data_IF_409917662883
#
_entry.id   IF_409917662883
#
_cell.length_a   1.000
_cell.length_b   1.000
_cell.length_c   1.000
_cell.angle_alpha   90.00
_cell.angle_beta   90.00
_cell.angle_gamma   90.00
#
_symmetry.space_group_name_H-M   'P 1'
#
loop_
_entity.id
_entity.type
_entity.pdbx_description
1 polymer ?
#
# COMPACT_ATOMS: atom_id res chain seq x y z
N UNK A 1 18.61 2.71 10.08
CA UNK A 1 18.16 0.96 10.28
C UNK A 1 18.71 0.56 11.78
N UNK A 2 17.60 -0.59 12.17
CA UNK A 2 18.60 -0.81 13.66
C UNK A 2 17.54 -0.60 14.84
N UNK A 3 17.07 0.67 14.26
CA UNK A 3 16.45 1.43 15.47
C UNK A 3 14.95 0.36 16.00
N UNK A 4 14.55 0.58 17.47
CA UNK A 4 13.52 0.20 18.13
C UNK A 4 12.64 1.09 18.19
N UNK A 5 11.54 1.01 17.84
CA UNK A 5 10.11 1.69 17.64
C UNK A 5 8.88 1.15 18.03
N UNK A 6 8.30 2.10 18.03
CA UNK A 6 6.48 1.16 18.46
C UNK A 6 5.70 2.22 17.68
N UNK A 7 5.47 1.90 16.27
CA UNK A 7 4.17 1.91 15.32
C UNK A 7 3.16 1.14 15.61
N UNK A 8 2.25 2.05 15.65
CA UNK A 8 0.71 0.69 15.78
C UNK A 8 0.34 0.52 14.75
N UNK A 9 0.16 1.33 13.65
CA UNK A 9 -0.43 0.82 12.58
C UNK A 9 0.14 -0.17 11.55
N UNK A 10 -0.80 -1.32 11.38
CA UNK A 10 -0.11 -2.84 10.63
C UNK A 10 0.39 -2.59 9.37
N UNK A 11 0.17 -1.30 8.54
CA UNK A 11 1.01 -1.16 7.00
C UNK A 11 2.57 -0.76 7.72
N UNK A 12 2.14 0.08 8.86
CA UNK A 12 3.73 1.48 9.06
C UNK A 12 4.64 0.26 10.03
N UNK A 13 3.89 -0.69 10.60
CA UNK A 13 5.14 -2.04 10.76
C UNK A 13 6.01 -2.36 9.97
N UNK A 14 4.95 -3.18 8.82
CA UNK A 14 5.45 -3.70 7.78
C UNK A 14 6.76 -2.61 7.32
N UNK A 15 6.35 -1.59 7.10
CA UNK A 15 6.91 -0.37 6.19
C UNK A 15 8.27 0.11 7.24
N UNK A 16 8.61 0.51 8.39
CA UNK A 16 9.00 0.13 9.32
C UNK A 16 10.46 -1.09 9.46
N UNK A 17 9.78 -2.08 9.90
CA UNK A 17 10.85 -3.31 9.21
C UNK A 17 11.05 -3.71 8.26
N UNK A 18 10.11 -3.97 7.16
CA UNK A 18 11.10 -4.08 5.88
C UNK A 18 12.01 -2.84 5.21
N UNK A 19 11.19 -2.23 4.88
CA UNK A 19 11.44 -0.72 4.11
C UNK A 19 12.98 -0.19 4.66
N UNK A 20 12.43 0.63 5.97
CA UNK A 20 13.16 1.27 7.02
C UNK A 20 14.35 0.43 7.73
N UNK A 21 13.87 -1.12 8.19
CA UNK A 21 15.16 -1.80 8.45
C UNK A 21 14.76 -1.12 9.90
N UNK A 22 14.04 -0.49 10.42
CA UNK A 22 13.21 -0.41 11.69
C UNK A 22 13.43 -1.60 12.77
N UNK A 23 12.99 -1.38 13.70
CA UNK A 23 12.66 -3.25 14.32
C UNK A 23 11.27 -2.72 15.42
N UNK A 24 10.20 -3.26 15.32
CA UNK A 24 8.75 -2.83 15.65
C UNK A 24 8.41 -3.92 15.70
N UNK A 25 6.80 -4.40 16.49
CA UNK A 25 6.17 -5.32 16.46
C UNK A 25 4.87 -5.10 16.31
N UNK A 26 4.03 -5.84 16.21
CA UNK A 26 2.51 -5.87 16.06
C UNK A 26 2.15 -5.94 17.65
N UNK A 27 1.69 -4.92 17.77
CA UNK A 27 1.41 -4.58 19.26
C UNK A 27 -0.07 -4.61 19.05
N UNK A 28 -1.05 -4.85 20.14
CA UNK A 28 -2.12 -4.64 20.61
C UNK A 28 -2.58 -3.51 21.38
N UNK A 29 -3.56 -2.75 21.37
CA UNK A 29 -3.87 -1.17 21.76
C UNK A 29 -3.34 -0.60 22.82
N UNK A 30 -2.71 0.87 22.73
CA UNK A 30 -2.27 1.07 24.25
C UNK A 30 -0.52 0.94 24.35
N UNK A 31 -0.26 0.02 23.78
CA UNK A 31 1.58 -0.63 24.12
C UNK A 31 2.01 0.50 23.28
N UNK A 32 1.57 1.23 22.09
CA UNK A 32 2.70 2.12 21.49
C UNK A 32 2.75 3.62 22.53
N UNK A 33 1.53 3.98 22.75
CA UNK A 33 1.23 4.63 23.73
C UNK A 33 2.32 4.91 25.47
N UNK A 34 1.88 3.32 26.01
CA UNK A 34 3.08 2.76 27.05
C UNK A 34 4.85 3.13 26.31
N UNK A 35 4.83 2.41 25.25
CA UNK A 35 6.55 2.96 25.18
C UNK A 35 6.79 4.18 24.54
N UNK A 36 6.22 4.89 24.07
CA UNK A 36 6.00 6.95 24.08
C UNK A 36 6.32 7.03 25.69
N UNK A 37 5.59 6.75 26.24
CA UNK A 37 5.82 7.19 27.83
C UNK A 37 6.82 6.75 28.43
N UNK A 38 7.37 5.55 28.37
CA UNK A 38 8.45 4.79 29.25
C UNK A 38 9.69 5.24 28.47
N UNK A 39 9.97 5.53 27.15
CA UNK A 39 11.10 5.81 26.13
C UNK A 39 11.51 3.94 25.68
N UNK A 40 10.93 3.16 26.29
CA UNK A 40 11.26 1.51 26.22
C UNK A 40 9.91 0.64 25.33
N UNK A 41 10.45 -0.13 24.62
CA UNK A 41 9.46 -1.36 24.20
C UNK A 41 10.26 -2.61 24.51
N UNK A 42 9.19 -3.90 24.81
CA UNK A 42 9.50 -5.20 25.46
C UNK A 42 10.35 -5.86 24.55
N UNK A 43 11.14 -6.63 24.85
CA UNK A 43 12.31 -7.40 23.98
C UNK A 43 11.86 -8.57 23.44
N UNK A 44 10.72 -8.36 22.59
CA UNK A 44 9.83 -9.91 21.80
C UNK A 44 9.54 -9.69 20.67
N UNK A 45 9.59 -10.66 19.94
CA UNK A 45 8.97 -10.90 18.23
C UNK A 45 9.68 -10.42 17.82
N UNK A 46 9.48 -9.46 16.86
CA UNK A 46 10.39 -8.90 15.66
C UNK A 46 11.42 -7.65 16.10
N UNK A 47 11.23 -7.55 17.62
CA UNK A 47 12.50 -6.63 18.54
C UNK A 47 13.92 -7.54 18.28
N UNK A 48 13.46 -9.04 18.38
CA UNK A 48 14.63 -10.07 18.52
C UNK A 48 15.43 -10.12 17.21
N UNK A 49 16.27 -10.60 16.74
CA UNK A 49 16.84 -10.75 15.69
C UNK A 49 16.26 -12.27 14.78
N UNK A 50 16.81 -13.00 15.79
CA UNK A 50 16.57 -14.69 15.66
C UNK A 50 15.01 -15.12 15.31
N UNK A 51 14.06 -14.01 15.45
CA UNK A 51 12.30 -13.78 15.15
C UNK A 51 12.33 -13.33 13.63
N UNK A 52 13.27 -12.54 13.45
CA UNK A 52 13.27 -11.61 11.98
C UNK A 52 13.54 -13.04 10.74
N UNK A 53 13.90 -14.01 10.57
CA UNK A 53 14.65 -15.33 10.34
C UNK A 53 13.48 -15.69 8.88
N UNK A 54 13.31 -15.16 7.79
CA UNK A 54 12.63 -15.85 6.43
C UNK A 54 12.48 -17.38 7.11
N UNK A 55 10.99 -17.72 6.66
CA UNK A 55 10.65 -18.58 6.84
C UNK A 55 9.82 -19.82 5.34
N UNK A 56 9.15 -18.31 4.60
CA UNK A 56 8.76 -18.82 3.68
C UNK A 56 9.48 -18.37 2.70
N UNK A 57 9.70 -19.02 1.08
CA UNK A 57 10.07 -17.91 0.14
C UNK A 57 9.39 -18.54 -0.76
N UNK A 58 9.04 -17.00 -1.66
CA UNK A 58 8.34 -16.56 -2.22
C UNK A 58 8.81 -16.13 -3.87
N UNK A 59 9.06 -17.32 -4.95
CA UNK A 59 9.66 -17.21 -6.12
C UNK A 59 8.93 -16.49 -7.25
N UNK A 60 9.15 -15.20 -7.38
CA UNK A 60 8.33 -14.57 -8.48
C UNK A 60 9.50 -14.73 -9.79
N UNK A 61 8.22 -15.33 -10.76
CA UNK A 61 8.73 -15.51 -12.16
C UNK A 61 7.64 -14.74 -12.93
N UNK A 62 7.87 -13.47 -13.21
CA UNK A 62 7.27 -12.35 -14.36
C UNK A 62 8.39 -11.66 -14.95
N UNK A 63 9.17 -12.26 -15.98
CA UNK A 63 10.24 -11.74 -16.51
C UNK A 63 9.56 -10.44 -17.18
N UNK A 64 10.29 -9.41 -17.48
CA UNK A 64 10.31 -8.31 -18.09
C UNK A 64 8.80 -7.45 -17.93
N UNK A 65 8.37 -7.82 -16.88
CA UNK A 65 7.41 -6.95 -16.50
C UNK A 65 8.08 -5.50 -15.69
N UNK A 66 7.23 -4.36 -16.17
CA UNK A 66 7.62 -2.92 -15.58
C UNK A 66 6.96 -3.10 -14.38
N UNK A 67 7.79 -2.60 -13.53
CA UNK A 67 7.61 -2.34 -11.80
C UNK A 67 6.64 -1.59 -11.90
N UNK A 68 5.04 -1.48 -12.33
CA UNK A 68 3.83 -0.68 -11.53
C UNK A 68 3.81 -0.93 -10.56
N UNK A 69 2.79 0.17 -9.80
CA UNK A 69 2.60 0.02 -8.47
C UNK A 69 1.52 -1.10 -8.40
N UNK A 70 -0.10 -1.42 -9.12
CA UNK A 70 -0.08 -2.73 -8.90
C UNK A 70 0.56 -4.01 -8.69
N UNK A 71 2.06 -3.92 -9.37
CA UNK A 71 2.92 -5.20 -9.30
C UNK A 71 2.90 -5.53 -8.18
N UNK A 72 3.31 -4.12 -7.30
CA UNK A 72 3.63 -4.60 -5.98
C UNK A 72 2.49 -4.84 -5.06
N UNK A 73 1.31 -4.01 -5.04
CA UNK A 73 0.04 -4.41 -4.71
C UNK A 73 -0.19 -5.87 -4.44
N UNK A 74 -0.35 -6.42 -6.13
CA UNK A 74 -0.89 -8.15 -5.65
C UNK A 74 0.48 -9.07 -5.21
N UNK A 75 1.37 -8.97 -5.67
CA UNK A 75 2.52 -9.31 -4.57
C UNK A 75 1.90 -9.30 -3.17
N UNK A 76 2.21 -8.25 -2.49
CA UNK A 76 1.31 -8.26 -1.53
C UNK A 76 0.37 -8.75 -0.81
N UNK A 77 -1.00 -8.59 -1.59
CA UNK A 77 -1.81 -9.43 -1.60
C UNK A 77 -1.69 -11.30 -1.39
N UNK A 78 -1.16 -11.99 -2.26
CA UNK A 78 -0.40 -13.05 -2.36
C UNK A 78 0.70 -13.61 -0.98
N UNK A 79 1.04 -12.70 -0.80
CA UNK A 79 2.10 -12.77 0.43
C UNK A 79 1.18 -12.72 1.60
N UNK A 80 0.65 -12.05 1.68
CA UNK A 80 -0.30 -11.66 3.04
C UNK A 80 -1.11 -13.10 3.07
N UNK A 81 -1.92 -13.62 2.00
CA UNK A 81 -2.82 -14.45 2.14
C UNK A 81 -1.82 -15.69 2.75
N UNK A 82 -1.31 -15.92 2.33
CA UNK A 82 -0.33 -17.51 2.26
C UNK A 82 0.75 -17.39 3.48
N UNK A 83 1.24 -16.40 3.93
CA UNK A 83 2.29 -15.84 5.10
C UNK A 83 1.83 -16.63 6.42
N UNK A 84 0.48 -16.24 6.61
CA UNK A 84 0.40 -16.20 8.17
C UNK A 84 0.69 -15.89 9.39
N UNK A 85 1.48 -16.48 10.00
CA UNK A 85 2.36 -15.35 11.29
C UNK A 85 3.97 -15.82 10.58
N UNK A 86 4.46 -16.27 9.65
CA UNK A 86 5.84 -16.43 8.91
C UNK A 86 6.15 -15.62 8.64
N UNK A 87 7.44 -15.05 8.50
CA UNK A 87 8.14 -14.37 8.10
C UNK A 87 8.63 -14.46 6.44
N UNK A 88 8.02 -13.42 5.31
CA UNK A 88 7.99 -13.48 3.91
C UNK A 88 9.40 -13.61 3.35
N UNK A 89 9.74 -14.49 2.45
CA UNK A 89 11.41 -14.09 2.03
C UNK A 89 10.49 -14.01 0.12
N UNK A 90 10.99 -12.80 -0.50
CA UNK A 90 10.22 -12.75 -1.84
C UNK A 90 11.59 -12.59 -2.74
N UNK A 91 11.72 -13.55 -3.36
CA UNK A 91 12.96 -13.84 -4.66
C UNK A 91 12.36 -13.46 -5.93
N UNK A 92 13.36 -12.66 -6.88
CA UNK A 92 12.83 -12.09 -8.25
C UNK A 92 11.95 -10.61 -8.21
N UNK A 93 11.59 -9.93 -7.34
CA UNK A 93 11.00 -9.16 -7.18
C UNK A 93 11.55 -7.89 -8.03
N UNK A 94 10.98 -7.19 -9.25
CA UNK A 94 11.58 -6.47 -9.85
C UNK A 94 11.96 -5.03 -9.10
N UNK A 95 13.28 -4.41 -9.19
CA UNK A 95 13.66 -3.00 -8.73
C UNK A 95 12.64 -1.74 -8.42
N UNK A 96 12.35 -1.47 -7.35
CA UNK A 96 11.25 -0.70 -7.18
C UNK A 96 11.53 0.79 -7.36
N UNK A 97 11.06 1.52 -8.27
CA UNK A 97 11.15 2.92 -8.63
C UNK A 97 11.53 3.69 -7.60
N UNK A 98 10.08 3.35 -6.22
CA UNK A 98 10.54 4.21 -5.01
C UNK A 98 10.34 3.52 -3.62
N UNK A 99 10.43 3.92 -3.02
CA UNK A 99 9.96 3.46 -1.71
C UNK A 99 7.90 3.02 -0.97
N UNK A 100 7.79 4.29 -2.02
CA UNK A 100 6.27 3.93 -2.14
C UNK A 100 5.67 2.72 -2.57
N UNK A 101 6.21 1.73 -3.34
CA UNK A 101 6.15 0.98 -4.00
C UNK A 101 6.10 -0.29 -3.02
N UNK A 102 6.86 -0.47 -2.24
CA UNK A 102 7.17 -1.40 -0.57
C UNK A 102 6.21 -0.72 0.03
N UNK A 103 6.19 0.66 0.03
CA UNK A 103 5.01 0.29 0.72
C UNK A 103 3.70 0.12 1.05
N UNK A 104 3.20 0.22 -0.65
CA UNK A 104 2.09 -0.25 -1.27
C UNK A 104 1.73 -2.06 -1.00
N UNK A 105 3.12 -2.89 -1.36
CA UNK A 105 3.04 -3.94 -0.86
C UNK A 105 3.13 -4.52 0.33
N UNK A 106 3.78 -3.73 1.54
CA UNK A 106 3.93 -3.94 2.73
C UNK A 106 2.17 -3.53 2.99
N UNK A 107 1.37 -2.64 2.96
CA UNK A 107 -0.24 -2.58 3.21
C UNK A 107 -1.05 -3.42 3.16
N UNK A 108 -0.44 -3.96 1.42
CA UNK A 108 -1.33 -5.22 0.54
C UNK A 108 -1.02 -6.48 1.56
N UNK A 109 -0.09 -6.34 2.14
CA UNK A 109 0.27 -7.82 3.18
C UNK A 109 -0.58 -7.94 4.35
N UNK A 110 -0.42 -7.02 5.25
CA UNK A 110 -0.78 -6.84 6.02
C UNK A 110 -2.51 -6.53 6.02
N UNK A 111 -2.76 -6.28 4.84
CA UNK A 111 -4.62 -6.29 5.34
C UNK A 111 -4.80 -7.57 5.05
N UNK A 112 -4.14 -8.36 3.70
CA UNK A 112 -4.66 -9.70 3.69
C UNK A 112 -4.18 -10.66 4.44
N UNK A 113 -3.29 -10.44 5.47
CA UNK A 113 -2.68 -11.31 6.41
C UNK A 113 -2.16 -10.81 7.81
N UNK A 114 -1.43 -11.50 8.08
CA UNK A 114 -0.84 -11.10 9.30
C UNK A 114 0.90 -10.70 9.05
N UNK A 115 1.30 -10.26 8.17
CA UNK A 115 2.28 -9.95 7.56
C UNK A 115 2.76 -9.08 8.59
N UNK A 116 3.90 -8.84 9.21
CA UNK A 116 4.13 -7.64 9.58
C UNK A 116 6.00 -7.46 9.75
N UNK A 117 6.55 -8.59 8.49
CA UNK A 117 7.80 -8.14 8.12
C UNK A 117 8.02 -9.12 7.13
N UNK A 118 8.43 -8.59 6.08
CA UNK A 118 8.98 -9.03 4.27
C UNK A 118 9.79 -8.48 4.50
N UNK A 119 11.22 -10.09 3.74
CA UNK A 119 12.51 -9.50 3.31
C UNK A 119 12.33 -9.53 1.43
N UNK A 120 12.56 -8.76 1.12
CA UNK A 120 12.78 -8.84 -0.49
C UNK A 120 14.60 -8.93 -1.02
N UNK A 121 14.73 -10.19 -1.62
CA UNK A 121 15.73 -10.58 -1.87
C UNK A 121 16.61 -8.95 -2.74
N UNK A 122 17.92 -8.46 -2.50
CA UNK A 122 18.82 -7.43 -2.60
C UNK A 122 17.63 -6.40 -2.49
N UNK A 123 16.76 -5.73 -2.15
CA UNK A 123 16.07 -5.08 -1.92
C UNK A 123 15.90 -4.21 -0.29
N UNK A 124 15.31 -4.84 0.18
CA UNK A 124 15.16 -4.73 1.65
C UNK A 124 16.23 -4.37 2.74
N UNK A 125 16.92 -3.86 3.55
CA UNK A 125 17.91 -4.16 4.45
C UNK A 125 18.37 -5.12 5.11
N UNK A 126 17.59 -5.77 5.43
CA UNK A 126 18.09 -7.40 6.11
C UNK A 126 18.15 -8.84 5.26
N UNK A 127 18.28 -8.80 3.74
CA UNK A 127 18.46 -9.29 2.93
C UNK A 127 18.88 -8.89 1.10
N UNK A 128 20.22 -8.77 1.57
CA UNK A 128 20.81 -8.31 0.34
C UNK A 128 20.80 -10.06 -0.31
N UNK A 129 21.11 -11.09 0.05
CA UNK A 129 20.93 -12.10 0.15
C UNK A 129 20.26 -13.35 0.33
N UNK A 130 19.56 -14.62 0.02
CA UNK A 130 18.61 -15.48 -0.02
C UNK A 130 19.75 -16.02 1.45
N UNK A 131 20.59 -16.02 1.67
CA UNK A 131 21.58 -16.41 2.79
C UNK A 131 21.33 -15.63 4.32
N UNK A 132 21.12 -14.50 4.09
CA UNK A 132 21.19 -13.00 4.81
C UNK A 132 19.50 -13.25 5.66
N UNK A 133 18.63 -13.64 4.24
CA UNK A 133 16.79 -13.64 4.83
C UNK A 133 16.74 -14.68 5.33
N UNK A 134 16.86 -15.55 5.20
CA UNK A 134 17.10 -17.66 5.91
C UNK A 134 17.95 -17.26 7.08
N UNK A 135 18.80 -16.55 7.89
CA UNK A 135 19.96 -16.73 8.19
C UNK A 135 20.52 -17.62 8.53
N UNK A 136 20.97 -18.14 7.22
CA UNK A 136 21.99 -19.66 6.82
C UNK A 136 20.66 -20.85 6.95
N UNK A 137 19.27 -20.98 6.94
CA UNK A 137 18.65 -21.93 7.19
C UNK A 137 17.64 -21.92 5.84
N UNK A 138 17.17 -23.12 5.73
CA UNK A 138 16.27 -23.41 4.32
C UNK A 138 14.89 -22.96 4.43
N UNK A 139 14.19 -22.57 3.28
CA UNK A 139 12.97 -22.39 4.00
C UNK A 139 12.50 -23.52 4.13
N UNK A 140 11.04 -23.35 5.08
CA UNK A 140 10.02 -24.66 5.57
C UNK A 140 9.14 -24.67 4.52
N UNK A 141 8.73 -23.61 3.44
CA UNK A 141 7.84 -23.72 1.89
C UNK A 141 8.36 -22.83 1.22
N UNK A 142 8.47 -23.43 -0.20
CA UNK A 142 8.67 -22.69 -1.38
C UNK A 142 7.04 -22.22 -2.06
N UNK A 143 6.82 -21.29 -2.54
CA UNK A 143 5.92 -20.91 -3.32
C UNK A 143 6.26 -20.14 -4.52
N UNK A 144 6.14 -20.77 -6.00
CA UNK A 144 6.20 -19.91 -6.94
C UNK A 144 4.83 -18.99 -7.47
N UNK A 145 5.07 -17.60 -7.65
CA UNK A 145 3.95 -16.59 -8.37
C UNK A 145 4.38 -16.33 -9.97
N UNK A 146 3.41 -16.44 -10.51
CA UNK A 146 3.03 -16.05 -11.59
C UNK A 146 2.84 -15.06 -11.94
N UNK A 147 2.96 -13.96 -13.05
CA UNK A 147 1.64 -12.97 -13.56
C UNK A 147 0.66 -13.29 -13.60
N UNK A 148 -0.07 -14.10 -14.04
CA UNK A 148 -1.90 -15.02 -13.81
C UNK A 148 -2.11 -14.80 -12.93
N UNK A 149 -1.79 -15.07 -11.60
CA UNK A 149 -1.53 -15.30 -10.38
C UNK A 149 -1.88 -13.58 -9.52
N UNK A 150 -0.72 -13.21 -9.90
CA UNK A 150 -0.92 -11.75 -9.58
C UNK A 150 -2.25 -11.00 -10.27
N UNK A 151 -2.48 -10.78 -11.28
CA UNK A 151 -3.24 -10.39 -11.91
C UNK A 151 -4.66 -11.06 -11.74
N UNK A 152 -5.16 -12.11 -11.60
CA UNK A 152 -6.10 -12.83 -10.48
C UNK A 152 -6.45 -12.29 -9.41
N UNK A 153 -4.82 -11.75 -8.55
CA UNK A 153 -5.24 -11.66 -6.81
C UNK A 153 -6.18 -10.03 -7.49
N UNK A 154 -5.36 -9.09 -8.51
CA UNK A 154 -5.89 -7.67 -8.51
C UNK A 154 -7.25 -7.51 -8.84
N UNK A 155 -7.33 -8.71 -9.63
CA UNK A 155 -8.75 -8.71 -10.69
C UNK A 155 -9.89 -8.83 -9.10
N UNK A 156 -9.74 -9.27 -8.32
CA UNK A 156 -10.54 -9.61 -6.49
C UNK A 156 -10.69 -8.31 -5.89
N UNK A 157 -9.84 -7.38 -6.16
CA UNK A 157 -10.29 -6.07 -5.39
C UNK A 157 -11.31 -4.97 -6.22
N UNK A 158 -11.77 -5.47 -7.71
CA UNK A 158 -12.69 -5.05 -7.88
C UNK A 158 -13.68 -5.70 -7.83
N UNK A 159 -14.92 -5.53 -7.83
CA UNK A 159 -16.33 -5.34 -7.58
C UNK A 159 -17.54 -4.54 -8.83
N UNK A 160 -16.81 -4.13 -9.45
CA UNK A 160 -17.35 -3.78 -10.95
C UNK A 160 -17.03 -3.98 -12.16
N UNK A 161 -18.18 -3.81 -13.00
CA UNK A 161 -16.70 -3.74 -14.66
C UNK A 161 -16.53 -2.62 -15.30
N UNK A 162 -15.89 -2.29 -16.10
CA UNK A 162 -15.71 -1.36 -16.74
C UNK A 162 -16.90 -0.38 -17.37
N UNK A 163 -16.89 0.63 -17.51
CA UNK A 163 -18.07 1.64 -17.76
C UNK A 163 -19.03 1.48 -16.77
N UNK A 164 -18.87 1.53 -15.36
CA UNK A 164 -19.62 1.26 -14.41
C UNK A 164 -19.76 3.27 -13.82
N UNK A 165 -20.69 3.23 -14.07
CA UNK A 165 -20.83 5.34 -13.33
C UNK A 165 -19.72 5.30 -12.05
N UNK A 166 -19.09 6.65 -12.08
CA UNK A 166 -18.33 6.37 -11.14
C UNK A 166 -19.01 7.72 -10.14
N UNK A 167 -18.70 7.24 -8.88
CA UNK A 167 -19.03 8.15 -7.97
C UNK A 167 -17.80 8.96 -7.37
N UNK A 168 -16.75 8.61 -7.23
CA UNK A 168 -15.60 9.02 -6.64
C UNK A 168 -14.36 8.49 -6.96
N UNK A 169 -13.04 9.24 -6.52
CA UNK A 169 -12.09 8.71 -6.23
C UNK A 169 -11.23 8.56 -5.33
N UNK A 170 -10.68 7.67 -4.81
CA UNK A 170 -10.05 7.62 -3.06
C UNK A 170 -8.50 6.74 -3.40
N UNK A 171 -7.69 7.85 -3.09
CA UNK A 171 -6.48 7.56 -3.50
C UNK A 171 -5.44 7.85 -1.81
N UNK A 172 -4.21 7.39 -1.33
CA UNK A 172 -3.33 7.52 -0.32
C UNK A 172 -3.63 6.83 0.89
N UNK A 173 -3.78 5.24 0.52
CA UNK A 173 -4.48 4.28 1.97
C UNK A 173 -3.03 3.07 1.31
N UNK A 174 -1.59 3.10 1.70
CA UNK A 174 -1.15 4.42 3.14
C UNK A 174 -0.92 5.36 2.46
N UNK A 175 -1.10 6.74 3.24
CA UNK A 175 -1.13 8.00 3.14
C UNK A 175 0.43 8.65 2.26
N UNK A 176 -0.21 8.81 1.45
CA UNK A 176 0.70 9.59 0.07
C UNK A 176 1.79 10.59 0.44
N UNK A 177 3.02 9.96 -0.18
CA UNK A 177 4.11 11.03 0.41
C UNK A 177 3.94 11.71 -1.03
N UNK A 178 4.99 12.50 -0.55
CA UNK A 178 5.33 13.71 -0.75
C UNK A 178 5.73 13.54 -2.76
N UNK A 179 6.48 12.67 -3.16
CA UNK A 179 6.69 12.50 -4.08
C UNK A 179 5.14 11.36 -5.35
N UNK A 180 4.89 10.99 -4.58
CA UNK A 180 3.12 10.53 -4.66
C UNK A 180 2.17 11.43 -5.30
N UNK A 181 2.34 12.39 -4.47
CA UNK A 181 1.50 14.13 -5.17
C UNK A 181 2.32 14.84 -6.60
N UNK A 182 3.61 14.85 -6.47
CA UNK A 182 4.55 15.05 -7.37
C UNK A 182 4.08 14.23 -8.76
N UNK A 183 3.84 13.04 -8.79
CA UNK A 183 3.09 12.39 -9.85
C UNK A 183 1.60 12.14 -10.11
N UNK A 184 0.96 12.83 -9.26
CA UNK A 184 -0.71 12.73 -9.42
C UNK A 184 -1.16 14.40 -10.12
N UNK A 185 -0.35 15.29 -9.31
CA UNK A 185 -0.93 16.47 -9.45
C UNK A 185 -0.30 17.03 -11.49
N UNK A 186 0.70 16.56 -12.04
CA UNK A 186 0.66 16.37 -13.61
C UNK A 186 -0.61 15.72 -14.05
N UNK A 187 -0.74 14.53 -13.66
CA UNK A 187 -2.28 13.32 -14.41
C UNK A 187 -3.14 14.28 -14.24
N UNK A 188 -3.65 14.68 -13.32
CA UNK A 188 -4.65 16.17 -12.63
C UNK A 188 -4.69 17.05 -14.15
N UNK A 189 -3.66 17.75 -13.92
CA UNK A 189 -3.69 18.34 -15.12
C UNK A 189 -3.80 18.48 -16.61
N UNK A 190 -3.16 17.40 -17.12
CA UNK A 190 -3.51 16.47 -18.44
C UNK A 190 -4.58 15.79 -18.76
N UNK A 191 -5.29 15.16 -18.02
CA UNK A 191 -6.84 14.75 -17.82
C UNK A 191 -7.36 15.95 -17.62
N UNK A 192 -7.61 16.66 -16.66
CA UNK A 192 -8.58 18.51 -16.60
C UNK A 192 -9.66 17.98 -16.11
N UNK A 193 -9.91 16.64 -15.50
CA UNK A 193 -10.89 16.69 -14.76
C UNK A 193 -12.57 17.65 -14.53
N UNK A 194 -13.33 18.21 -14.77
CA UNK A 194 -13.97 18.78 -14.24
C UNK A 194 -14.69 18.51 -12.78
N UNK A 195 -15.05 19.47 -11.75
CA UNK A 195 -15.41 19.33 -11.03
C UNK A 195 -17.10 18.13 -10.51
N UNK A 196 -16.98 17.38 -11.25
CA UNK A 196 -18.13 16.21 -11.53
C UNK A 196 -17.64 15.09 -10.38
N UNK A 197 -16.49 15.14 -10.50
CA UNK A 197 -16.05 13.69 -9.55
C UNK A 197 -15.33 13.95 -8.35
N UNK A 198 -16.09 13.61 -6.75
CA UNK A 198 -14.51 14.03 -6.11
C UNK A 198 -13.30 12.88 -6.38
N UNK A 199 -12.27 13.72 -5.70
CA UNK A 199 -10.95 13.10 -5.77
C UNK A 199 -10.33 13.30 -4.25
N UNK A 200 -10.53 12.37 -3.69
CA UNK A 200 -9.97 11.98 -2.39
C UNK A 200 -8.81 11.42 -2.02
N UNK A 201 -7.27 12.26 -1.39
CA UNK A 201 -6.32 11.78 -1.31
C UNK A 201 -6.04 12.27 0.10
N UNK A 202 -5.69 11.31 0.93
CA UNK A 202 -5.48 10.64 2.23
C UNK A 202 -3.77 11.18 2.38
N UNK A 203 -3.43 11.87 3.13
CA UNK A 203 -2.19 12.31 3.32
C UNK A 203 -1.65 12.56 4.92
N UNK A 204 -0.29 12.71 4.61
CA UNK A 204 -0.13 12.98 6.27
C UNK A 204 0.17 14.50 6.90
N UNK A 205 -0.24 15.20 7.47
CA UNK A 205 -0.38 16.91 7.80
C UNK A 205 0.93 17.41 7.49
N UNK A 206 2.01 16.51 7.75
CA UNK A 206 3.14 17.30 7.55
C UNK A 206 3.81 17.49 5.76
N UNK A 207 2.97 16.66 4.88
CA UNK A 207 3.55 16.32 3.52
C UNK A 207 2.47 17.30 3.33
N UNK A 208 0.86 17.60 3.84
CA UNK A 208 -0.14 18.45 3.24
C UNK A 208 0.65 19.95 3.60
N UNK A 209 1.04 20.60 4.87
CA UNK A 209 2.01 21.82 5.39
C UNK A 209 2.66 22.03 4.29
N UNK A 210 3.76 21.02 3.89
CA UNK A 210 4.85 21.30 2.64
C UNK A 210 4.27 21.25 1.48
N UNK A 211 3.24 20.61 1.22
CA UNK A 211 2.59 21.01 -0.65
C UNK A 211 1.80 22.16 -0.56
N UNK A 212 1.61 22.73 0.72
CA UNK A 212 0.76 24.16 0.76
C UNK A 212 1.88 25.55 0.48
N UNK A 213 2.80 25.07 1.00
CA UNK A 213 4.14 26.23 1.46
C UNK A 213 4.68 26.46 0.21
N UNK A 214 4.78 24.80 -0.78
CA UNK A 214 5.35 24.88 -2.05
C UNK A 214 4.39 25.60 -3.24
N UNK A 215 2.83 25.56 -2.45
CA UNK A 215 1.82 26.53 -3.24
C UNK A 215 1.80 25.35 -4.76
N UNK A 216 2.06 24.06 -4.74
CA UNK A 216 1.93 22.49 -5.28
C UNK A 216 0.17 22.66 -5.49
N UNK A 217 -0.71 23.05 -4.38
CA UNK A 217 -2.01 22.47 -4.68
C UNK A 217 -2.90 23.47 -5.09
N UNK A 218 -2.36 24.48 -5.06
CA UNK A 218 -2.95 26.03 -5.90
C UNK A 218 -3.74 25.93 -7.04
N UNK A 219 -5.05 26.04 -7.15
CA UNK A 219 -6.15 25.61 -8.18
C UNK A 219 -6.75 24.14 -8.73
N UNK A 220 -5.93 23.49 -7.74
CA UNK A 220 -6.33 21.64 -7.98
C UNK A 220 -8.23 21.68 -7.58
N UNK A 221 -8.31 22.32 -6.58
CA UNK A 221 -9.56 22.59 -6.30
C UNK A 221 -10.84 22.48 -7.53
N UNK A 222 -10.11 23.12 -8.65
CA UNK A 222 -10.96 23.36 -9.73
C UNK A 222 -10.79 22.04 -10.16
N UNK A 223 -9.97 20.70 -10.07
CA UNK A 223 -9.91 19.52 -11.13
C UNK A 223 -11.06 18.22 -9.55
N UNK A 224 -11.63 18.89 -8.95
CA UNK A 224 -12.19 18.14 -7.95
C UNK A 224 -11.42 17.79 -6.48
N UNK A 225 -10.26 17.64 -6.38
CA UNK A 225 -9.45 17.32 -5.99
C UNK A 225 -9.88 17.80 -3.91
N UNK A 226 -9.79 16.92 -3.18
CA UNK A 226 -9.81 17.18 -1.60
C UNK A 226 -8.29 16.30 -0.92
N UNK A 227 -7.46 16.97 -0.69
CA UNK A 227 -7.36 16.42 0.06
C UNK A 227 -7.41 16.66 1.58
N UNK A 228 -7.08 15.22 1.84
CA UNK A 228 -7.57 14.48 3.52
C UNK A 228 -6.26 14.42 4.45
N UNK A 229 -6.31 14.74 5.21
CA UNK A 229 -5.59 14.68 6.32
C UNK A 229 -5.33 14.04 7.83
N UNK A 230 -4.55 12.94 8.01
CA UNK A 230 -4.56 12.32 9.24
C UNK A 230 -5.66 11.00 9.37
N UNK A 231 -6.47 10.76 8.34
CA UNK A 231 -7.21 9.53 8.59
C UNK A 231 -7.59 8.94 7.22
N UNK A 232 -8.29 8.47 7.32
CA UNK A 232 -8.33 7.34 6.15
C UNK A 232 -10.22 7.54 5.37
N UNK A 233 -10.44 7.23 4.38
CA UNK A 233 -12.00 7.38 3.93
C UNK A 233 -12.53 6.17 3.92
N UNK A 234 -12.02 5.21 4.12
CA UNK A 234 -12.75 4.28 4.20
C UNK A 234 -13.14 3.91 5.73
N UNK A 235 -12.95 4.66 6.82
CA UNK A 235 -12.93 4.54 8.32
C UNK A 235 -13.60 5.45 8.64
N UNK A 236 -14.19 6.73 8.56
CA UNK A 236 -14.89 7.78 8.54
C UNK A 236 -15.82 8.22 7.42
N UNK A 237 -16.79 8.42 7.54
CA UNK A 237 -17.65 8.67 6.66
C UNK A 237 -17.82 10.41 6.07
N UNK A 238 -15.94 10.23 5.45
CA UNK A 238 -15.88 11.82 4.78
C UNK A 238 -15.97 11.66 3.29
N UNK A 239 -16.14 10.42 2.60
CA UNK A 239 -17.09 10.65 1.11
C UNK A 239 -18.57 11.36 1.15
N UNK A 240 -18.40 11.96 -0.18
CA UNK A 240 -20.25 12.98 -0.02
C UNK A 240 -21.04 12.14 -0.18
N UNK A 241 -20.55 10.61 -1.14
CA UNK A 241 -21.59 9.46 -1.84
C UNK A 241 -20.74 8.32 -1.17
N UNK A 242 -22.04 7.33 -0.29
CA UNK A 242 -21.30 6.30 -0.21
C UNK A 242 -22.17 5.25 -1.16
N UNK A 243 -23.15 5.81 -1.64
CA UNK A 243 -24.15 5.22 -3.07
C UNK A 243 -23.40 4.99 -4.31
N UNK A 244 -22.16 4.24 -4.53
CA UNK A 244 -21.84 4.14 -5.93
C UNK A 244 -20.38 3.18 -6.11
N UNK A 245 -19.88 3.72 -7.52
CA UNK A 245 -18.63 2.70 -7.71
C UNK A 245 -17.45 4.29 -7.13
N UNK A 246 -16.67 3.42 -6.41
CA UNK A 246 -15.18 4.73 -5.90
C UNK A 246 -14.15 3.66 -6.07
N UNK A 247 -13.21 4.54 -7.20
CA UNK A 247 -11.84 3.74 -7.96
C UNK A 247 -10.70 4.21 -7.17
N UNK A 248 -9.81 3.44 -6.65
CA UNK A 248 -8.80 3.38 -6.08
C UNK A 248 -7.66 2.31 -6.79
N UNK A 249 -6.05 3.52 -6.46
CA UNK A 249 -4.75 2.55 -6.57
C UNK A 249 -4.22 1.72 -5.41
N UNK A 250 -5.41 1.85 -4.03
CA UNK A 250 -4.97 1.16 -3.05
C UNK A 250 -5.42 -0.47 -2.67
N UNK A 251 -4.92 -1.53 -2.55
CA UNK A 251 -5.12 -2.62 -2.68
C UNK A 251 -5.75 -2.97 -1.02
N UNK A 252 -5.24 -2.24 0.24
CA UNK A 252 -5.94 -1.79 1.17
C UNK A 252 -7.13 -1.25 1.63
N UNK A 253 -7.51 -0.12 0.73
CA UNK A 253 -8.68 0.56 0.70
C UNK A 253 -9.87 -0.44 -0.26
N UNK A 254 -9.25 -0.94 -1.56
CA UNK A 254 -9.96 -1.85 -1.86
C UNK A 254 -10.85 -2.53 -1.35
N UNK A 255 -9.81 -3.16 -0.36
CA UNK A 255 -10.12 -4.82 0.46
C UNK A 255 -11.22 -4.34 1.35
N UNK A 256 -10.91 -2.83 2.57
CA UNK A 256 -11.95 -2.52 3.51
C UNK A 256 -12.84 -1.90 3.54
N UNK A 257 -12.76 -0.66 2.11
CA UNK A 257 -14.12 -0.08 1.88
C UNK A 257 -15.58 -0.89 1.72
N UNK A 258 -15.13 -2.13 1.08
CA UNK A 258 -16.83 -2.45 0.29
C UNK A 258 -17.57 -2.50 2.20
N UNK A 259 -16.47 -3.44 3.05
CA UNK A 259 -17.31 -3.70 4.33
C UNK A 259 -17.74 -2.63 5.50
N UNK A 260 -16.71 -1.74 5.45
CA UNK A 260 -17.10 -0.60 6.17
C UNK A 260 -17.72 0.41 6.09
N UNK A 261 -17.77 0.57 4.66
CA UNK A 261 -18.59 1.62 4.36
C UNK A 261 -19.49 1.56 2.93
N UNK A 262 -19.70 -0.05 3.00
CA UNK A 262 -20.70 -0.06 1.94
C UNK A 262 -20.60 -0.08 0.23
N UNK A 263 -18.88 0.96 0.15
CA UNK A 263 -18.97 1.04 -1.66
C UNK A 263 -18.86 -0.13 -2.20
N UNK A 264 -19.06 0.01 -3.53
CA UNK A 264 -18.58 -0.76 -4.77
C UNK A 264 -17.34 -0.16 -4.66
N UNK A 265 -16.65 -1.00 -5.19
CA UNK A 265 -14.87 -0.80 -5.63
C UNK A 265 -14.31 -1.57 -7.26
N UNK A 266 -13.25 -0.13 -7.79
CA UNK A 266 -12.82 -0.53 -8.95
C UNK A 266 -11.53 -0.44 -8.67
N UNK A 267 -10.49 -1.31 -8.45
CA UNK A 267 -9.44 -0.76 -8.24
C UNK A 267 -8.52 -0.65 -9.49
N UNK A 268 -7.38 0.16 -9.67
CA UNK A 268 -6.42 0.46 -10.93
C UNK A 268 -5.23 1.06 -10.69
N UNK A 269 -4.49 1.35 -11.79
CA UNK A 269 -3.04 2.57 -11.73
C UNK A 269 -4.00 3.65 -11.40
N UNK A 270 -3.24 4.33 -10.52
CA UNK A 270 -3.12 5.77 -10.29
C UNK A 270 -3.55 6.65 -11.86
N UNK A 271 -3.35 6.40 -13.05
CA UNK A 271 -3.16 6.94 -14.24
C UNK A 271 -5.30 6.93 -14.73
N UNK A 272 -5.71 5.56 -14.08
CA UNK A 272 -6.62 5.05 -14.88
C UNK A 272 -7.59 5.84 -13.74
N UNK A 273 -7.25 5.88 -12.53
CA UNK A 273 -8.13 6.69 -11.20
C UNK A 273 -8.35 7.88 -11.76
N UNK A 274 -7.33 8.61 -12.62
CA UNK A 274 -7.70 9.96 -12.85
C UNK A 274 -8.37 10.01 -13.87
N UNK A 275 -8.26 9.29 -15.25
CA UNK A 275 -8.89 9.27 -16.26
C UNK A 275 -10.14 9.06 -15.95
N UNK A 276 -10.56 7.67 -15.25
CA UNK A 276 -11.97 7.70 -15.19
C UNK A 276 -12.73 8.62 -14.81
N UNK A 277 -11.80 9.33 -13.24
CA UNK A 277 -12.57 10.85 -12.92
C UNK A 277 -13.08 11.42 -13.79
N UNK A 278 -12.08 12.27 -15.01
CA UNK A 278 -12.59 12.76 -16.28
C UNK A 278 -13.37 12.18 -17.07
N UNK A 279 -13.85 11.26 -16.85
CA UNK A 279 -14.94 10.28 -18.01
C UNK A 279 -16.11 9.87 -17.40
N UNK A 280 -16.47 9.83 -16.21
CA UNK A 280 -17.55 10.08 -15.32
C UNK A 280 -17.68 8.93 -14.89
N UNK A 281 -16.93 8.07 -15.15
CA UNK A 281 -17.09 6.20 -15.73
C UNK A 281 -16.10 5.49 -15.36
N UNK A 282 -16.03 4.34 -14.93
CA UNK A 282 -15.06 3.55 -14.74
C UNK A 282 -14.04 3.03 -16.45
N UNK A 283 -12.56 3.66 -16.52
CA UNK A 283 -12.04 3.14 -17.64
C UNK A 283 -10.70 2.82 -17.20
N UNK A 284 -10.29 1.64 -17.50
CA UNK A 284 -9.19 0.93 -17.33
C UNK A 284 -8.22 0.67 -18.64
N UNK A 285 -6.91 1.04 -18.56
CA UNK A 285 -6.17 0.32 -19.61
C UNK A 285 -5.94 -0.86 -19.65
N UNK A 286 -6.04 -1.81 -20.93
CA UNK A 286 -5.42 -3.34 -21.01
C UNK A 286 -4.26 -3.34 -20.57
N UNK A 287 -4.08 -4.64 -19.43
CA UNK A 287 -3.03 -4.89 -18.68
C UNK A 287 -2.04 -5.67 -19.34
#
# INVERSE_FOLDING_TARGET
>A
FGQQIAWGESNAIVFANSVIGARTNRYGDFIDLCCAMTGRAPAWGLHLSENRRGRILFELDVPDSEPSDSLFVGVGLLIGQASGDRVSVIAGLPRPRDEDQLKALGAAAATTGAVALFHAVGITPEAMTLDEAFQGHAPDETIRITRADIDHALARLSTVPDGAPLAAVSLGTPHFSHEEWMRLLPLLREAAPGRRIPIYVNTGRATLTRLQEEGALAGMEAFGLIPVADTCTYVTSILERLDGVVMTNSGKWAHYAPGNIGVSVAFAEMRDCIRSAAAGHVVRSAS
#
